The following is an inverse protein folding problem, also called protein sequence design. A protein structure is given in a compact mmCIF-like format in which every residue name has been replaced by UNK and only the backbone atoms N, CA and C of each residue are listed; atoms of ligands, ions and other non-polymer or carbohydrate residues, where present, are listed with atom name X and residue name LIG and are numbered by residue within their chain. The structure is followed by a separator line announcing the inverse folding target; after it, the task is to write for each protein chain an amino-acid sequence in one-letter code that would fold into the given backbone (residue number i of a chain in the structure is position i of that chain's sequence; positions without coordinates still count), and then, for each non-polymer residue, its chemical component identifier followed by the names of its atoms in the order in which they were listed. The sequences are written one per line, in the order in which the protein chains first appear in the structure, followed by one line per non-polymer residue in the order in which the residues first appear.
data_IF_534489267960
#
_entry.id   IF_534489267960
#
_cell.length_a   1.000
_cell.length_b   1.000
_cell.length_c   1.000
_cell.angle_alpha   90.00
_cell.angle_beta   90.00
_cell.angle_gamma   90.00
#
_symmetry.space_group_name_H-M   'P 1'
#
loop_
_entity.id
_entity.type
_entity.pdbx_description
1 polymer ?
#
# COMPACT_ATOMS: atom_id res chain seq x y z
N UNK A 1 17.74 1.67 10.83
CA UNK A 1 19.17 1.16 10.79
C UNK A 1 19.73 1.52 10.01
N UNK A 2 21.37 1.75 9.23
CA UNK A 2 22.10 2.09 8.06
C UNK A 2 22.32 0.74 7.20
N UNK A 3 21.57 0.49 5.92
CA UNK A 3 21.80 -0.24 5.24
C UNK A 3 23.47 -0.92 4.63
N UNK A 4 24.02 -2.51 4.93
CA UNK A 4 24.91 -2.26 4.39
C UNK A 4 25.06 -3.51 2.98
N UNK A 5 23.96 -3.66 2.79
CA UNK A 5 23.87 -3.93 1.21
C UNK A 5 23.67 -3.53 0.17
N UNK A 6 24.38 -3.61 -1.12
CA UNK A 6 24.80 -3.26 -2.42
C UNK A 6 23.11 -3.04 -2.76
N UNK A 7 22.58 -2.28 -3.07
CA UNK A 7 20.70 -2.01 -3.66
C UNK A 7 21.17 -0.84 -4.88
N UNK A 8 20.36 -0.01 -4.94
CA UNK A 8 19.93 0.46 -6.08
C UNK A 8 21.24 1.47 -5.92
N UNK A 9 21.74 2.37 -5.20
CA UNK A 9 22.43 2.71 -4.12
C UNK A 9 23.80 2.23 -3.80
N UNK A 10 25.00 2.67 -3.48
CA UNK A 10 25.91 1.85 -2.55
C UNK A 10 25.59 2.33 -0.43
N UNK A 11 26.10 1.05 -0.36
CA UNK A 11 25.64 1.13 1.51
C UNK A 11 25.66 2.13 1.99
N UNK A 12 24.59 3.06 3.00
CA UNK A 12 24.81 3.69 3.55
C UNK A 12 25.91 3.94 4.87
N UNK A 13 25.59 2.69 5.54
CA UNK A 13 27.79 2.18 6.09
C UNK A 13 28.58 2.31 5.59
N UNK A 14 29.02 2.53 4.41
CA UNK A 14 30.06 2.74 4.11
C UNK A 14 30.38 4.16 4.19
N UNK A 15 29.52 5.02 4.06
CA UNK A 15 29.62 6.31 3.47
C UNK A 15 29.69 7.18 4.89
N UNK A 16 29.12 6.09 5.82
CA UNK A 16 28.86 6.92 7.17
C UNK A 16 30.40 6.39 8.00
N UNK A 17 31.16 5.24 7.58
CA UNK A 17 32.87 4.87 7.93
C UNK A 17 33.17 5.93 7.17
N UNK A 18 33.22 6.43 5.93
CA UNK A 18 34.07 7.33 5.44
C UNK A 18 34.12 8.54 5.76
N UNK A 19 33.02 9.33 6.28
CA UNK A 19 32.60 10.38 6.62
C UNK A 19 33.41 10.88 8.11
N UNK A 20 34.34 10.44 8.24
CA UNK A 20 34.89 10.53 9.90
C UNK A 20 33.81 11.01 11.15
N UNK A 21 32.82 10.23 10.74
CA UNK A 21 31.70 10.00 11.89
C UNK A 21 32.09 9.63 13.23
N UNK A 22 31.73 9.81 14.75
CA UNK A 22 32.65 9.10 15.59
C UNK A 22 31.70 8.72 16.53
N UNK A 23 29.91 9.12 16.33
CA UNK A 23 28.89 8.64 16.99
C UNK A 23 28.08 8.36 16.48
N UNK A 24 27.23 7.45 16.04
CA UNK A 24 25.75 7.41 15.74
C UNK A 24 25.12 6.77 16.72
N UNK A 25 23.48 7.33 16.31
CA UNK A 25 22.53 6.89 16.58
C UNK A 25 20.93 6.38 16.21
N UNK A 26 20.72 5.04 16.45
CA UNK A 26 19.83 4.26 15.37
C UNK A 26 18.78 3.99 16.21
N UNK A 27 17.41 4.27 16.14
CA UNK A 27 16.20 4.11 16.59
C UNK A 27 15.76 3.02 16.62
N UNK A 28 15.73 2.26 15.51
CA UNK A 28 15.84 0.44 15.56
C UNK A 28 16.43 -0.26 14.53
N UNK A 29 16.27 -1.56 14.96
CA UNK A 29 16.82 -2.53 14.12
C UNK A 29 16.09 -2.72 13.00
N UNK A 30 16.79 -3.21 11.53
CA UNK A 30 16.16 -3.24 10.22
C UNK A 30 15.11 -5.06 10.50
N UNK A 31 14.14 -4.52 10.72
CA UNK A 31 13.13 -5.86 9.77
C UNK A 31 14.16 -6.64 9.10
N UNK A 32 14.38 -6.28 8.06
CA UNK A 32 14.83 -6.91 7.14
C UNK A 32 15.97 -7.92 6.96
N UNK A 33 15.76 -9.28 7.06
CA UNK A 33 16.71 -10.17 6.93
C UNK A 33 18.24 -10.13 6.43
N UNK A 34 18.31 -9.23 5.37
CA UNK A 34 19.89 -8.42 4.49
C UNK A 34 20.22 -7.72 5.54
N UNK A 35 19.69 -7.26 6.43
CA UNK A 35 20.42 -6.10 7.21
C UNK A 35 20.41 -6.37 8.48
N UNK A 36 19.64 -6.73 9.63
CA UNK A 36 19.19 -7.16 10.34
C UNK A 36 20.29 -7.14 11.86
N UNK A 37 20.58 -5.82 11.70
CA UNK A 37 21.72 -5.24 12.99
C UNK A 37 23.07 -5.76 12.58
N UNK A 38 23.60 -6.31 10.82
CA UNK A 38 24.60 -6.28 10.25
C UNK A 38 25.29 -4.93 10.05
N UNK A 39 24.40 -3.64 9.61
CA UNK A 39 25.02 -2.18 9.62
C UNK A 39 25.61 -2.24 10.97
N UNK A 40 24.72 -2.29 12.13
CA UNK A 40 25.57 -1.99 13.10
C UNK A 40 26.52 -2.24 13.61
N UNK A 41 27.06 -3.91 13.32
CA UNK A 41 28.15 -4.74 13.35
C UNK A 41 29.23 -3.92 12.79
N UNK A 42 29.19 -3.95 10.96
CA UNK A 42 29.98 -3.24 10.59
C UNK A 42 30.56 -1.84 10.89
N UNK A 43 29.36 -0.81 11.43
CA UNK A 43 30.03 0.28 12.24
C UNK A 43 31.02 0.32 13.75
N UNK A 44 31.03 -0.20 14.25
CA UNK A 44 31.23 -0.57 15.64
C UNK A 44 32.59 -1.61 15.11
N UNK A 45 32.58 -2.51 14.22
CA UNK A 45 33.88 -2.86 13.96
C UNK A 45 35.09 -1.62 12.98
N UNK A 46 34.27 -0.59 12.68
CA UNK A 46 35.13 0.38 12.10
C UNK A 46 35.44 1.59 13.31
N UNK A 47 35.55 1.01 14.49
CA UNK A 47 35.78 2.02 15.34
C UNK A 47 34.50 2.64 16.06
N UNK A 48 33.32 3.23 15.41
CA UNK A 48 32.19 4.09 15.72
C UNK A 48 31.38 3.54 17.09
N UNK A 49 31.37 4.75 18.26
CA UNK A 49 30.01 4.42 18.58
C UNK A 49 28.98 4.21 18.41
N UNK A 50 28.20 3.31 18.47
CA UNK A 50 26.77 2.69 18.03
C UNK A 50 25.69 2.71 19.40
N UNK A 51 24.96 3.56 19.17
CA UNK A 51 23.78 3.49 20.03
C UNK A 51 22.23 3.53 19.57
N UNK A 52 21.63 1.96 20.17
CA UNK A 52 20.59 1.79 19.85
C UNK A 52 19.51 1.81 20.68
N UNK A 53 17.88 2.17 19.84
CA UNK A 53 16.62 2.43 21.08
C UNK A 53 16.44 3.71 21.35
N UNK A 54 17.18 4.34 20.51
CA UNK A 54 16.71 6.46 21.01
C UNK A 54 15.44 6.72 20.09
N UNK A 55 14.70 7.08 20.71
CA UNK A 55 13.20 7.33 20.14
C UNK A 55 12.59 5.75 19.31
N UNK A 56 12.68 4.87 19.59
CA UNK A 56 12.45 3.21 19.68
C UNK A 56 10.76 3.31 19.01
N UNK A 57 9.96 3.75 19.72
CA UNK A 57 8.96 3.80 19.94
C UNK A 57 8.19 4.98 18.35
N UNK A 58 8.39 5.76 18.47
CA UNK A 58 8.43 6.56 17.70
C UNK A 58 9.11 6.12 16.13
N UNK A 59 9.83 5.80 16.06
CA UNK A 59 10.54 4.97 14.96
C UNK A 59 9.50 4.03 14.19
N UNK A 60 9.09 3.33 15.33
CA UNK A 60 8.14 1.78 14.86
C UNK A 60 6.87 2.43 14.49
N UNK A 61 6.24 3.18 14.77
CA UNK A 61 4.89 4.12 14.51
C UNK A 61 5.35 4.55 12.86
N UNK A 62 6.48 5.30 12.49
CA UNK A 62 6.46 5.70 11.50
C UNK A 62 6.73 4.90 10.40
N UNK A 63 7.33 3.74 10.91
CA UNK A 63 8.00 2.35 9.72
C UNK A 63 6.88 1.23 10.00
N UNK A 64 5.19 1.54 10.40
CA UNK A 64 4.89 0.57 10.74
C UNK A 64 4.32 -0.45 9.73
N UNK A 65 4.26 -0.06 8.26
CA UNK A 65 4.29 -0.27 7.01
C UNK A 65 5.04 -1.38 6.50
N UNK A 66 6.48 -0.59 6.50
CA UNK A 66 7.66 -1.28 5.72
C UNK A 66 8.04 -2.23 7.19
N UNK A 67 7.96 -2.46 8.23
CA UNK A 67 7.93 -3.62 9.40
C UNK A 67 7.10 -4.24 9.25
N UNK A 68 5.57 -4.42 9.04
CA UNK A 68 4.67 -5.08 8.63
C UNK A 68 5.11 -5.82 7.94
N UNK A 69 5.34 -5.13 6.46
CA UNK A 69 5.46 -6.38 5.73
C UNK A 69 6.84 -6.95 5.51
N UNK A 70 8.14 -6.70 6.21
CA UNK A 70 9.14 -7.23 6.14
C UNK A 70 8.36 -8.82 7.01
N UNK A 71 8.31 -8.46 8.21
CA UNK A 71 7.65 -9.37 9.12
C UNK A 71 6.61 -10.59 8.72
N UNK A 72 5.73 -9.91 7.76
CA UNK A 72 4.74 -10.92 7.72
C UNK A 72 4.60 -10.90 5.75
N UNK A 73 4.80 -10.72 5.70
CA UNK A 73 5.21 -10.71 3.80
C UNK A 73 3.90 -10.22 2.95
N UNK A 74 3.21 -9.10 3.76
CA UNK A 74 1.79 -9.18 3.72
C UNK A 74 1.85 -6.91 3.63
N UNK A 75 1.27 -6.53 2.41
CA UNK A 75 1.14 -5.02 3.12
C UNK A 75 0.17 -4.58 3.89
N UNK A 76 1.16 -3.96 4.64
CA UNK A 76 -0.35 -3.21 6.05
C UNK A 76 -1.39 -2.66 5.26
N UNK A 77 -2.43 -3.21 5.47
CA UNK A 77 -4.10 -2.23 5.58
C UNK A 77 -4.47 -1.42 6.45
N UNK A 78 -4.79 -0.19 5.71
CA UNK A 78 -5.77 0.42 6.59
C UNK A 78 -7.20 0.14 6.52
N UNK A 79 -8.46 -0.02 7.14
CA UNK A 79 -9.72 -0.08 6.43
C UNK A 79 -10.23 1.62 6.87
N UNK A 80 -11.06 2.31 5.57
CA UNK A 80 -11.40 3.29 5.47
C UNK A 80 -13.31 3.19 4.90
N UNK A 81 -14.06 3.30 5.88
CA UNK A 81 -15.36 3.24 5.72
C UNK A 81 -15.90 4.51 6.14
N UNK A 82 -17.50 5.05 4.95
CA UNK A 82 -18.10 6.35 5.95
C UNK A 82 -19.53 4.97 6.36
N UNK A 83 -19.94 5.76 7.21
CA UNK A 83 -21.19 5.28 7.95
C UNK A 83 -22.13 6.12 8.73
N UNK A 84 -23.03 6.39 9.00
CA UNK A 84 -24.02 7.22 9.80
C UNK A 84 -23.52 6.74 11.08
N UNK A 85 -24.50 7.65 12.03
CA UNK A 85 -24.26 7.25 13.71
C UNK A 85 -24.53 6.08 14.09
N UNK A 86 -25.61 5.52 13.38
CA UNK A 86 -26.53 3.93 13.39
C UNK A 86 -25.71 2.77 12.69
N UNK A 87 -24.45 3.05 12.41
CA UNK A 87 -23.56 2.26 11.46
C UNK A 87 -23.86 1.73 10.29
N UNK A 88 -24.54 2.56 9.60
CA UNK A 88 -24.71 2.15 8.42
C UNK A 88 -24.19 2.81 7.11
N UNK A 89 -23.98 1.78 6.25
CA UNK A 89 -22.83 2.44 5.34
C UNK A 89 -23.63 2.79 3.46
N UNK A 90 -24.67 2.65 3.97
CA UNK A 90 -26.18 2.79 2.65
C UNK A 90 -27.64 2.76 3.19
N UNK A 91 -28.20 3.11 2.29
CA UNK A 91 -29.73 2.95 2.30
C UNK A 91 -29.92 1.53 1.82
N UNK A 92 -31.16 1.25 2.09
CA UNK A 92 -31.76 -0.02 1.72
C UNK A 92 -31.82 -0.17 0.68
N UNK A 93 -32.24 0.84 -0.27
CA UNK A 93 -32.60 0.97 -1.67
C UNK A 93 -31.12 1.15 -2.47
N UNK A 94 -29.60 0.91 -1.92
CA UNK A 94 -28.45 0.56 -2.04
C UNK A 94 -28.04 2.42 -2.28
N UNK A 95 -28.37 2.89 -2.05
CA UNK A 95 -28.07 4.19 -2.43
C UNK A 95 -26.89 5.04 -0.94
N UNK A 96 -25.68 5.34 -1.57
CA UNK A 96 -24.60 5.51 -0.43
C UNK A 96 -23.84 6.72 -0.58
N UNK A 97 -24.36 7.18 -1.27
CA UNK A 97 -24.26 9.27 -1.75
C UNK A 97 -24.88 10.19 -0.91
N UNK A 98 -25.02 11.09 -0.64
CA UNK A 98 -23.48 11.03 0.47
C UNK A 98 -23.52 10.78 2.45
N UNK A 99 -22.59 9.84 2.55
CA UNK A 99 -22.89 10.09 4.12
C UNK A 99 -21.87 10.72 4.74
N UNK A 100 -21.01 11.56 4.14
CA UNK A 100 -20.11 12.53 4.94
C UNK A 100 -20.14 13.70 4.28
N UNK A 101 -19.89 14.56 4.51
CA UNK A 101 -19.85 16.30 3.79
C UNK A 101 -18.86 16.39 3.59
N UNK A 102 -18.27 17.54 2.31
CA UNK A 102 -17.33 17.65 1.85
C UNK A 102 -16.04 17.78 2.61
N UNK A 103 -15.65 18.86 3.39
CA UNK A 103 -14.60 19.02 4.09
C UNK A 103 -14.21 17.17 4.82
N UNK A 104 -14.98 16.02 4.93
CA UNK A 104 -14.53 14.65 4.93
C UNK A 104 -14.05 13.63 4.04
N UNK A 105 -14.14 14.59 3.03
CA UNK A 105 -13.87 13.87 1.64
C UNK A 105 -12.85 14.65 1.41
N UNK A 106 -12.66 15.53 1.55
CA UNK A 106 -11.14 16.11 1.02
C UNK A 106 -10.38 15.71 2.20
N UNK A 107 -10.13 15.66 3.04
CA UNK A 107 -9.32 14.66 4.27
C UNK A 107 -9.19 12.93 3.69
N UNK A 108 -10.43 12.36 2.90
CA UNK A 108 -10.28 11.55 2.24
C UNK A 108 -9.26 12.03 0.96
N UNK A 109 -9.47 12.80 0.50
CA UNK A 109 -8.46 12.85 -0.75
C UNK A 109 -6.84 12.51 -0.45
N UNK A 110 -6.56 13.56 0.93
CA UNK A 110 -5.39 14.03 1.12
C UNK A 110 -4.48 12.77 2.16
N UNK A 111 -5.75 11.72 2.56
CA UNK A 111 -5.36 10.48 3.18
C UNK A 111 -5.09 9.42 1.97
N UNK A 112 -5.26 9.74 0.80
CA UNK A 112 -4.97 8.52 0.18
C UNK A 112 -3.40 8.70 -0.26
N UNK A 113 -2.72 10.22 0.03
CA UNK A 113 -1.61 10.15 -0.43
C UNK A 113 -0.83 9.75 0.17
N UNK A 114 -1.01 8.96 1.08
CA UNK A 114 -0.13 8.63 2.37
C UNK A 114 -0.24 6.75 2.09
N UNK A 115 -0.73 6.40 0.68
CA UNK A 115 -0.97 5.36 0.49
C UNK A 115 0.06 4.82 -0.30
N UNK A 116 0.43 3.13 -1.06
CA UNK A 116 1.05 2.67 -2.38
C UNK A 116 -0.27 2.48 -3.00
N UNK A 117 -1.10 1.29 -2.57
CA UNK A 117 -2.37 1.60 -3.41
C UNK A 117 -3.99 1.86 -2.28
N UNK A 118 -4.93 2.24 -3.53
CA UNK A 118 -6.12 2.18 -3.07
C UNK A 118 -6.98 0.94 -3.42
N UNK A 119 -7.68 0.41 -2.69
CA UNK A 119 -8.38 -0.71 -2.72
C UNK A 119 -9.65 -0.89 -2.58
N UNK A 120 -11.07 -1.57 -3.92
CA UNK A 120 -12.19 -1.44 -3.41
C UNK A 120 -12.89 -2.22 -4.17
N UNK A 121 -13.86 -3.17 -3.77
CA UNK A 121 -14.68 -4.44 -4.20
C UNK A 121 -15.60 -4.19 -5.12
N UNK A 122 -15.20 -5.00 -6.49
CA UNK A 122 -16.09 -4.92 -7.46
C UNK A 122 -17.48 -4.79 -7.13
N UNK A 123 -18.07 -4.66 -6.49
CA UNK A 123 -19.41 -4.16 -6.49
C UNK A 123 -19.67 -2.44 -5.93
N UNK A 124 -18.73 -1.88 -5.17
CA UNK A 124 -18.32 -0.73 -5.41
C UNK A 124 -17.83 -0.25 -6.51
N UNK A 125 -17.47 -0.59 -7.43
CA UNK A 125 -16.89 -0.29 -8.62
C UNK A 125 -18.09 -0.53 -9.52
N UNK A 126 -19.27 -1.03 -9.15
CA UNK A 126 -20.47 -1.37 -9.99
C UNK A 126 -21.40 -0.15 -9.47
N UNK A 127 -21.45 -0.08 -8.09
CA UNK A 127 -22.64 1.02 -7.99
C UNK A 127 -21.95 3.02 -7.75
N UNK A 128 -20.50 3.09 -6.76
CA UNK A 128 -20.21 4.14 -7.46
C UNK A 128 -19.12 5.02 -8.22
N UNK A 129 -18.83 3.47 -9.14
CA UNK A 129 -18.03 4.26 -10.43
C UNK A 129 -16.92 5.17 -9.96
N UNK A 130 -16.01 5.08 -8.54
CA UNK A 130 -15.17 6.06 -8.33
C UNK A 130 -13.93 6.00 -8.94
N UNK A 131 -13.26 7.41 -8.80
CA UNK A 131 -11.93 7.60 -9.43
C UNK A 131 -10.76 7.25 -8.58
N UNK A 132 -11.27 7.26 -7.64
CA UNK A 132 -9.52 6.62 -6.33
C UNK A 132 -8.44 7.28 -6.66
N UNK A 133 -8.59 8.69 -6.90
CA UNK A 133 -7.27 9.61 -7.46
C UNK A 133 -7.80 10.29 -6.14
N UNK A 134 -6.02 10.97 -5.67
CA UNK A 134 -5.44 11.86 -4.92
C UNK A 134 -6.16 13.17 -4.77
N UNK A 135 -6.72 13.58 -6.14
CA UNK A 135 -6.98 14.60 -6.99
C UNK A 135 -5.70 15.52 -7.29
N UNK A 136 -4.32 14.95 -7.11
CA UNK A 136 -3.42 15.81 -7.79
C UNK A 136 -2.74 16.01 -6.12
N UNK A 137 -2.70 15.78 -5.25
CA UNK A 137 -2.45 16.04 -4.05
C UNK A 137 -0.98 14.92 -3.89
N UNK A 138 -0.61 13.95 -4.93
CA UNK A 138 0.42 12.95 -4.68
C UNK A 138 0.89 12.72 -6.46
N UNK A 139 2.06 13.01 -6.97
CA UNK A 139 1.99 12.18 -8.11
C UNK A 139 4.00 11.10 -7.69
N UNK A 140 3.91 10.19 -8.31
CA UNK A 140 2.42 8.97 -9.29
C UNK A 140 1.36 8.65 -8.11
N UNK A 141 0.28 8.91 -8.56
CA UNK A 141 -1.04 8.75 -7.96
C UNK A 141 -0.63 7.30 -7.82
N UNK A 142 -1.34 6.85 -6.68
CA UNK A 142 -1.42 5.45 -5.61
C UNK A 142 -2.15 3.89 -7.02
N UNK A 143 -1.67 3.43 -6.89
CA UNK A 143 -2.17 1.88 -7.54
C UNK A 143 -3.53 1.61 -7.45
N UNK A 144 -4.34 2.20 -8.10
CA UNK A 144 -5.97 1.62 -7.96
C UNK A 144 -6.43 0.12 -8.02
N UNK A 145 -6.62 -0.38 -7.03
CA UNK A 145 -7.04 -1.98 -7.24
C UNK A 145 -8.51 -2.33 -7.11
N UNK A 146 -8.94 -2.93 -7.77
CA UNK A 146 -10.62 -3.90 -7.60
C UNK A 146 -10.10 -4.98 -7.49
N UNK A 147 -11.18 -5.34 -6.39
CA UNK A 147 -10.84 -6.88 -5.79
C UNK A 147 -12.43 -7.30 -5.76
N UNK A 148 -12.49 -8.40 -6.65
CA UNK A 148 -13.43 -9.35 -7.12
C UNK A 148 -14.02 -10.53 -7.34
N UNK A 149 -15.18 -11.17 -6.70
CA UNK A 149 -15.00 -12.40 -7.00
C UNK A 149 -15.53 -12.93 -8.28
N UNK A 150 -16.23 -11.96 -8.89
CA UNK A 150 -16.60 -11.99 -10.42
C UNK A 150 -15.97 -10.78 -11.25
N UNK A 151 -16.16 -11.41 -12.58
CA UNK A 151 -15.56 -10.77 -13.27
C UNK A 151 -17.09 -9.52 -13.98
N UNK A 152 -17.86 -10.18 -13.77
CA UNK A 152 -19.61 -9.17 -14.24
C UNK A 152 -18.72 -7.50 -13.68
N UNK A 153 -18.36 -6.71 -14.42
CA UNK A 153 -17.83 -5.03 -14.11
C UNK A 153 -18.39 -4.72 -15.35
N UNK A 154 -19.02 -3.99 -15.23
CA UNK A 154 -19.10 -2.46 -16.67
C UNK A 154 -17.82 -2.70 -17.55
N UNK A 155 -17.77 -2.45 -18.85
CA UNK A 155 -16.85 -2.41 -19.80
C UNK A 155 -16.55 -0.38 -19.52
N UNK A 156 -17.48 0.34 -19.28
CA UNK A 156 -16.95 2.08 -19.30
C UNK A 156 -17.26 2.53 -17.60
N UNK A 157 -16.20 2.30 -16.84
CA UNK A 157 -15.92 2.85 -15.73
C UNK A 157 -14.59 4.28 -15.45
N UNK A 158 -14.69 4.90 -14.56
CA UNK A 158 -13.85 5.95 -14.21
C UNK A 158 -12.34 5.32 -14.47
N UNK A 159 -12.33 4.10 -13.23
CA UNK A 159 -11.08 3.46 -13.38
C UNK A 159 -10.23 2.51 -13.84
N UNK A 160 -10.91 3.02 -15.49
CA UNK A 160 -10.43 2.30 -16.92
C UNK A 160 -9.68 3.38 -17.41
N UNK A 161 -9.87 4.68 -16.75
CA UNK A 161 -8.48 5.53 -17.42
C UNK A 161 -7.28 5.91 -17.02
N UNK A 162 -6.48 4.95 -17.74
CA UNK A 162 -5.40 4.87 -17.28
C UNK A 162 -4.23 5.82 -17.08
N UNK A 163 -4.64 7.37 -18.06
CA UNK A 163 -4.24 8.03 -17.61
C UNK A 163 -4.18 8.91 -17.00
N UNK A 164 -5.13 8.85 -15.70
CA UNK A 164 -5.18 9.25 -14.24
C UNK A 164 -4.21 8.42 -13.21
N UNK A 165 -4.08 7.62 -13.42
CA UNK A 165 -3.16 6.64 -12.61
C UNK A 165 -3.11 5.11 -13.05
N UNK A 166 -2.11 4.18 -12.95
CA UNK A 166 -2.42 2.99 -12.96
C UNK A 166 -3.31 1.91 -12.29
N UNK A 167 -3.94 0.71 -13.11
CA UNK A 167 -5.01 0.31 -12.46
C UNK A 167 -4.44 -1.47 -12.52
N UNK A 168 -4.80 -1.98 -11.26
CA UNK A 168 -4.62 -3.28 -11.25
C UNK A 168 -6.32 -4.42 -10.65
N UNK A 169 -6.66 -5.03 -12.10
CA UNK A 169 -8.20 -5.96 -11.59
C UNK A 169 -7.43 -7.07 -11.03
N UNK A 170 -7.85 -8.12 -9.80
CA UNK A 170 -7.78 -8.62 -9.19
C UNK A 170 -8.71 -9.49 -8.68
N UNK A 171 -8.90 -10.81 -9.65
CA UNK A 171 -10.33 -11.55 -9.54
C UNK A 171 -10.07 -13.08 -9.11
N UNK A 172 -10.90 -13.52 -8.44
CA UNK A 172 -11.08 -15.09 -8.17
C UNK A 172 -11.17 -15.94 -9.15
N UNK A 173 -10.30 -16.94 -9.41
CA UNK A 173 -10.52 -17.27 -11.04
C UNK A 173 -11.18 -18.33 -10.55
N UNK A 174 -11.73 -19.26 -9.20
CA UNK A 174 -12.88 -20.39 -9.43
C UNK A 174 -13.90 -20.27 -9.17
N UNK A 175 -14.00 -18.81 -9.43
CA UNK A 175 -15.88 -17.79 -9.20
C UNK A 175 -15.95 -17.35 -10.49
N UNK A 176 -14.88 -16.88 -11.65
CA UNK A 176 -15.00 -15.62 -12.47
C UNK A 176 -15.19 -16.27 -13.68
N UNK A 177 -16.27 -15.30 -14.69
CA UNK A 177 -16.28 -15.92 -16.01
C UNK A 177 -15.39 -14.89 -16.75
N UNK A 178 -14.02 -15.77 -17.23
CA UNK A 178 -12.99 -15.04 -18.16
C UNK A 178 -13.34 -14.37 -18.90
N UNK A 179 -14.53 -14.80 -19.86
CA UNK A 179 -15.09 -13.86 -20.97
C UNK A 179 -14.92 -12.66 -20.63
N UNK A 180 -15.23 -11.95 -19.86
CA UNK A 180 -15.43 -10.97 -19.44
C UNK A 180 -13.85 -9.91 -18.83
N UNK A 181 -13.00 -10.76 -19.15
CA UNK A 181 -11.99 -9.78 -19.54
C UNK A 181 -11.04 -9.44 -20.69
N UNK A 182 -11.91 -9.85 -22.12
CA UNK A 182 -11.96 -9.15 -23.24
C UNK A 182 -12.59 -7.91 -23.28
N UNK A 183 -13.45 -6.93 -22.06
CA UNK A 183 -14.16 -5.90 -21.95
C UNK A 183 -13.12 -5.13 -21.36
N UNK A 184 -11.88 -5.91 -20.71
CA UNK A 184 -11.46 -4.99 -19.65
C UNK A 184 -10.20 -4.11 -20.26
N UNK A 185 -9.87 -2.59 -20.67
CA UNK A 185 -9.04 -1.93 -21.11
C UNK A 185 -7.55 -2.53 -21.25
N UNK A 186 -6.77 -3.19 -22.41
CA UNK A 186 -5.48 -3.24 -22.42
C UNK A 186 -4.44 -2.81 -21.20
N UNK A 187 -5.09 -1.76 -21.18
CA UNK A 187 -3.59 -0.49 -19.68
C UNK A 187 -4.35 -1.22 -18.78
N UNK A 188 -5.51 -2.15 -18.11
CA UNK A 188 -5.52 -2.60 -16.89
C UNK A 188 -4.80 -3.87 -16.75
N UNK A 189 -3.67 -3.41 -15.55
CA UNK A 189 -3.33 -4.62 -15.17
C UNK A 189 -4.43 -5.64 -14.51
N UNK A 190 -3.81 -7.03 -15.24
CA UNK A 190 -4.96 -7.94 -14.68
C UNK A 190 -4.35 -9.23 -13.62
N UNK A 191 -4.67 -9.48 -12.48
CA UNK A 191 -3.90 -11.27 -11.56
C UNK A 191 -5.08 -11.98 -11.18
N UNK A 192 -5.17 -12.62 -11.19
CA UNK A 192 -5.77 -13.80 -10.53
C UNK A 192 -5.35 -14.35 -9.48
N UNK A 193 -6.50 -14.87 -8.63
CA UNK A 193 -5.94 -15.58 -6.96
C UNK A 193 -6.58 -16.73 -6.81
N UNK A 194 -6.35 -17.48 -5.95
CA UNK A 194 -7.49 -18.54 -5.47
C UNK A 194 -8.22 -18.55 -5.13
N UNK A 195 -8.53 -17.29 -4.11
CA UNK A 195 -9.57 -17.19 -3.12
C UNK A 195 -10.12 -15.88 -2.78
N UNK A 196 -11.28 -15.54 -2.28
CA UNK A 196 -11.63 -13.79 -2.08
C UNK A 196 -11.23 -13.61 -0.28
N UNK A 197 -9.86 -14.23 -0.22
CA UNK A 197 -9.37 -14.13 1.12
C UNK A 197 -8.44 -12.95 1.27
N UNK A 198 -8.79 -12.11 1.81
CA UNK A 198 -7.92 -10.83 1.47
C UNK A 198 -6.36 -10.55 2.04
N UNK A 199 -6.22 -11.36 2.64
CA UNK A 199 -4.75 -11.75 2.66
C UNK A 199 -3.94 -11.92 1.61
N UNK A 200 -4.20 -12.60 0.97
CA UNK A 200 -3.88 -12.88 -0.65
C UNK A 200 -4.05 -12.07 -1.28
N UNK A 201 -5.10 -11.02 -1.87
CA UNK A 201 -4.28 -9.47 -2.29
C UNK A 201 -3.34 -8.92 -1.70
N UNK A 202 -3.37 -8.84 0.10
CA UNK A 202 -2.30 -7.91 0.35
C UNK A 202 -0.61 -8.59 0.24
N UNK A 203 -0.66 -9.96 0.12
CA UNK A 203 0.23 -10.50 -0.34
C UNK A 203 1.00 -10.64 -1.92
N UNK A 204 0.19 -10.62 -2.55
CA UNK A 204 -0.14 -10.25 -3.97
C UNK A 204 0.45 -8.85 -4.00
N UNK A 205 -0.06 -7.85 -3.26
CA UNK A 205 0.45 -6.35 -3.30
C UNK A 205 2.09 -6.29 -2.77
N UNK A 206 2.56 -6.60 -1.60
CA UNK A 206 3.41 -6.60 -0.89
C UNK A 206 4.56 -7.28 -1.53
N UNK A 207 4.36 -8.06 -2.51
CA UNK A 207 5.45 -8.83 -3.60
C UNK A 207 5.85 -8.03 -4.57
N UNK A 208 4.52 -7.22 -5.17
CA UNK A 208 4.54 -6.23 -6.04
C UNK A 208 5.59 -5.02 -5.56
N UNK A 209 5.68 -4.94 -4.49
CA UNK A 209 6.58 -3.80 -3.75
C UNK A 209 5.79 -2.83 -2.73
N UNK A 210 4.37 -3.16 -2.93
CA UNK A 210 3.63 -2.08 -2.19
C UNK A 210 3.69 -2.29 -0.71
N UNK A 211 3.86 -1.36 -0.06
CA UNK A 211 3.68 -1.27 2.04
C UNK A 211 2.24 -1.02 2.26
N UNK A 212 1.88 -0.16 2.52
CA UNK A 212 0.78 0.30 2.61
C UNK A 212 -0.43 0.45 1.82
N UNK A 213 -1.53 0.02 2.09
CA UNK A 213 -2.61 -0.48 1.48
C UNK A 213 -4.06 0.03 2.03
N UNK A 214 -4.72 1.40 1.14
CA UNK A 214 -6.40 1.57 1.73
C UNK A 214 -7.27 0.70 1.42
N UNK A 215 -7.78 0.09 2.12
CA UNK A 215 -9.23 -0.52 1.98
C UNK A 215 -10.14 0.64 1.75
#
# INVERSE_FOLDING_TARGET
EPCCHEGKTPPCVKRIISSGIKKVFVSIKDPDLRVSGKGLNQLREAGLEVNLGLCEEEAISINKAFIHKNLTGQSYGVLKWAMSIDGRIGLKNGKSQWITNDYSRSVVHSLRADFDAIVVGGNTLRKDNPLLTTRGEKTPEPLRVVFTKTLNIPSERNLWNCDLAKTLLVYVGSSANEKFLDKIPKCVDIAKISSDDPRLLSKLLAERGFNKILW
#
